data_IF_584535181158
#
_entry.id   IF_584535181158
#
_cell.length_a   1.000
_cell.length_b   1.000
_cell.length_c   1.000
_cell.angle_alpha   90.00
_cell.angle_beta   90.00
_cell.angle_gamma   90.00
#
_symmetry.space_group_name_H-M   'P 1'
#
loop_
_entity.id
_entity.type
_entity.pdbx_description
1 polymer ?
#
# COMPACT_ATOMS: atom_id res chain seq x y z
N UNK A 1 -12.32 24.10 4.81
CA UNK A 1 -11.01 25.10 4.67
C UNK A 1 -11.21 25.97 3.32
N UNK A 2 -11.16 27.10 3.69
CA UNK A 2 -10.63 27.95 2.81
C UNK A 2 -9.53 27.85 1.76
N UNK A 3 -9.41 27.33 0.10
CA UNK A 3 -8.32 26.91 -0.34
C UNK A 3 -7.85 28.59 -1.09
N UNK A 4 -6.97 28.53 -1.32
CA UNK A 4 -5.72 29.78 -1.91
C UNK A 4 -5.54 29.52 -2.86
N UNK A 5 -4.52 30.07 -3.89
CA UNK A 5 -4.08 30.25 -5.49
C UNK A 5 -2.86 30.73 -4.62
N UNK A 6 -2.04 30.65 -5.01
CA UNK A 6 0.11 31.19 -5.12
C UNK A 6 0.08 32.11 -4.29
N UNK A 7 -1.09 33.00 -4.87
CA UNK A 7 -0.73 34.73 -4.48
C UNK A 7 -2.11 34.64 -3.50
N UNK A 8 -2.31 34.03 -2.64
CA UNK A 8 -3.19 34.03 -1.65
C UNK A 8 -4.89 34.20 -2.17
N UNK A 9 -5.13 34.41 -3.31
CA UNK A 9 -6.26 34.91 -3.61
C UNK A 9 -7.51 33.15 -3.36
N UNK A 10 -8.07 33.90 -2.48
CA UNK A 10 -9.43 32.62 -2.65
C UNK A 10 -9.51 32.14 -3.51
N UNK A 11 -10.13 30.81 -4.25
CA UNK A 11 -10.36 29.53 -5.19
C UNK A 11 -11.96 29.52 -4.43
N UNK A 12 -12.76 29.61 -5.20
CA UNK A 12 -14.30 29.82 -5.00
C UNK A 12 -14.43 28.69 -5.58
N UNK A 13 -14.10 28.19 -6.97
CA UNK A 13 -15.01 27.11 -8.16
C UNK A 13 -14.22 26.09 -7.74
N UNK A 14 -14.79 24.77 -7.55
CA UNK A 14 -14.24 23.53 -7.09
C UNK A 14 -13.25 22.85 -8.15
N UNK A 15 -13.54 23.22 -9.57
CA UNK A 15 -12.29 22.91 -10.50
C UNK A 15 -10.96 23.54 -10.35
N UNK A 16 -10.78 24.72 -9.96
CA UNK A 16 -9.73 25.65 -9.72
C UNK A 16 -9.12 25.16 -8.51
N UNK A 17 -9.78 24.24 -7.24
CA UNK A 17 -9.39 24.06 -6.50
C UNK A 17 -8.59 23.02 -6.37
N UNK A 18 -9.38 22.23 -7.05
CA UNK A 18 -8.98 20.60 -7.16
C UNK A 18 -7.52 20.89 -8.07
N UNK A 19 -7.19 21.85 -9.40
CA UNK A 19 -6.29 21.90 -9.90
C UNK A 19 -5.05 22.64 -8.90
N UNK A 20 -5.66 23.56 -7.63
CA UNK A 20 -4.51 24.16 -7.00
C UNK A 20 -4.17 22.87 -5.97
N UNK A 21 -4.82 21.63 -5.54
CA UNK A 21 -3.99 20.52 -4.82
C UNK A 21 -3.19 19.51 -5.81
N UNK A 22 -3.66 19.78 -6.93
CA UNK A 22 -2.86 18.67 -7.76
C UNK A 22 -1.28 19.23 -8.18
N UNK A 23 -1.41 20.74 -8.10
CA UNK A 23 -0.12 21.21 -8.04
C UNK A 23 0.46 21.55 -6.76
N UNK A 24 -0.12 21.50 -6.03
CA UNK A 24 0.75 21.74 -4.34
C UNK A 24 0.83 20.13 -4.23
N UNK A 25 0.59 19.06 -4.71
CA UNK A 25 0.75 17.59 -4.10
C UNK A 25 1.88 16.97 -5.23
N UNK A 26 1.94 17.68 -6.60
CA UNK A 26 2.88 17.41 -7.65
C UNK A 26 4.41 18.12 -7.14
N UNK A 27 4.08 19.11 -6.60
CA UNK A 27 5.53 19.86 -5.94
C UNK A 27 5.81 19.17 -5.09
N UNK A 28 5.18 18.77 -4.08
CA UNK A 28 5.32 18.34 -2.54
C UNK A 28 6.19 16.90 -2.81
N UNK A 29 5.80 16.08 -4.03
CA UNK A 29 5.96 14.72 -4.02
C UNK A 29 6.97 14.31 -5.30
N UNK A 30 6.73 14.99 -6.26
CA UNK A 30 7.67 15.07 -7.08
C UNK A 30 9.07 16.45 -7.41
N UNK A 31 9.64 16.52 -5.99
CA UNK A 31 11.02 16.73 -5.58
C UNK A 31 11.68 15.81 -6.49
N UNK A 32 12.48 16.08 -7.14
CA UNK A 32 14.11 15.61 -7.99
C UNK A 32 14.97 15.33 -6.59
N UNK A 33 14.90 14.30 -6.15
CA UNK A 33 15.68 14.09 -5.21
C UNK A 33 17.02 13.37 -5.62
N UNK A 34 18.27 14.19 -6.04
CA UNK A 34 19.24 13.96 -6.40
C UNK A 34 20.23 12.96 -5.42
N UNK A 35 19.64 11.44 -4.99
CA UNK A 35 20.24 10.39 -4.41
C UNK A 35 21.99 10.10 -4.71
N UNK A 36 22.66 10.81 -4.17
CA UNK A 36 24.11 10.08 -4.06
C UNK A 36 23.78 8.66 -4.43
N UNK A 37 24.37 7.55 -5.45
CA UNK A 37 24.60 6.34 -5.52
C UNK A 37 25.88 5.79 -4.37
N UNK A 38 26.58 6.75 -3.79
CA UNK A 38 27.83 6.00 -3.33
C UNK A 38 27.12 6.17 -1.53
N UNK A 39 26.31 7.25 -1.50
CA UNK A 39 24.88 7.15 0.12
C UNK A 39 24.37 5.54 -0.04
N UNK A 40 23.58 5.10 -1.41
CA UNK A 40 22.83 4.14 -1.59
C UNK A 40 23.71 2.85 -1.26
N UNK A 41 25.06 3.16 -1.61
CA UNK A 41 26.14 1.82 -1.36
C UNK A 41 26.77 1.93 -0.17
N UNK A 42 26.44 2.36 0.48
CA UNK A 42 26.99 2.54 2.14
C UNK A 42 25.87 1.97 2.89
N UNK A 43 24.90 1.65 2.21
CA UNK A 43 23.35 1.50 3.43
C UNK A 43 23.68 -0.26 2.77
N UNK A 44 24.73 -0.85 4.43
CA UNK A 44 24.37 -2.01 4.65
C UNK A 44 22.87 -2.70 4.73
N UNK A 45 22.87 -3.01 3.37
CA UNK A 45 21.81 -4.40 3.66
C UNK A 45 21.95 -5.27 4.07
N UNK A 46 21.73 -5.94 4.89
CA UNK A 46 21.76 -6.97 6.05
C UNK A 46 20.85 -8.38 5.16
N UNK A 47 21.92 -9.01 4.52
CA UNK A 47 20.88 -10.64 4.28
C UNK A 47 20.15 -11.24 5.32
N UNK A 48 19.29 -11.25 5.85
CA UNK A 48 18.28 -12.01 7.04
C UNK A 48 18.83 -13.06 6.89
N UNK A 49 19.64 -13.67 8.15
CA UNK A 49 20.63 -15.19 8.00
C UNK A 49 19.46 -16.17 7.87
N UNK A 50 20.20 -17.44 7.41
CA UNK A 50 18.89 -18.57 6.72
C UNK A 50 17.91 -18.81 8.12
N UNK A 51 18.42 -18.98 9.28
CA UNK A 51 17.54 -19.08 10.94
C UNK A 51 16.54 -17.75 10.61
N UNK A 52 17.07 -16.34 10.46
CA UNK A 52 16.29 -15.42 10.49
C UNK A 52 15.47 -15.22 9.44
N UNK A 53 15.35 -16.06 8.22
CA UNK A 53 14.24 -16.23 6.92
C UNK A 53 13.49 -17.10 7.07
N UNK A 54 13.93 -18.52 7.82
CA UNK A 54 13.67 -20.09 8.43
C UNK A 54 12.29 -19.23 9.41
N UNK A 55 12.80 -18.51 10.46
CA UNK A 55 11.28 -17.85 11.53
C UNK A 55 10.77 -16.89 10.83
N UNK A 56 10.75 -15.59 9.67
CA UNK A 56 9.73 -15.45 9.01
C UNK A 56 8.86 -15.59 8.21
N UNK A 57 9.57 -17.19 7.74
CA UNK A 57 8.59 -17.63 6.70
C UNK A 57 7.89 -18.69 7.67
N UNK A 58 8.11 -19.14 8.84
CA UNK A 58 7.24 -20.05 9.72
C UNK A 58 6.19 -19.09 9.60
N UNK A 59 5.14 -20.66 9.86
CA UNK A 59 3.64 -20.39 9.78
C UNK A 59 3.26 -19.66 11.46
N UNK A 60 2.50 -18.11 11.57
CA UNK A 60 2.42 -17.76 13.29
C UNK A 60 1.62 -19.08 13.83
N UNK A 61 2.14 -18.94 14.90
CA UNK A 61 1.36 -19.93 16.30
C UNK A 61 0.24 -19.23 16.77
N UNK A 62 -0.68 -19.84 17.29
CA UNK A 62 -1.88 -19.56 18.36
C UNK A 62 -1.14 -18.63 18.66
N UNK A 63 -0.26 -18.62 19.74
CA UNK A 63 0.29 -17.27 20.84
C UNK A 63 1.04 -15.97 20.45
N UNK A 64 1.43 -16.39 18.95
CA UNK A 64 1.60 -15.10 18.22
C UNK A 64 0.23 -14.04 18.06
N UNK A 65 -0.50 -15.00 17.14
CA UNK A 65 -1.82 -14.14 16.76
C UNK A 65 -2.18 -13.15 17.88
N UNK A 66 -2.33 -14.28 19.12
CA UNK A 66 -2.95 -14.02 20.85
C UNK A 66 -2.06 -12.51 21.08
N UNK A 67 -0.86 -12.75 21.16
CA UNK A 67 0.08 -11.70 21.42
C UNK A 67 -0.08 -10.25 20.63
N UNK A 68 -0.26 -10.53 19.04
CA UNK A 68 -0.06 -9.36 18.06
C UNK A 68 -1.16 -8.72 18.54
N UNK A 69 -2.72 -8.96 18.62
CA UNK A 69 -3.69 -9.19 18.66
C UNK A 69 -3.81 -8.09 20.05
N UNK A 70 -3.62 -8.10 21.37
CA UNK A 70 -3.22 -7.66 22.11
C UNK A 70 -2.50 -6.22 22.18
N UNK A 71 -1.10 -6.61 21.13
CA UNK A 71 -0.63 -5.38 20.90
C UNK A 71 -1.57 -4.00 19.96
N UNK A 72 -2.37 -4.62 19.56
CA UNK A 72 -3.00 -3.60 18.72
C UNK A 72 -3.59 -2.55 19.97
N UNK A 73 -3.63 -1.45 18.99
CA UNK A 73 -4.30 -0.48 19.72
C UNK A 73 -5.42 -0.21 19.47
N UNK A 74 -6.17 -0.05 20.27
CA UNK A 74 -7.74 0.14 20.24
C UNK A 74 -7.77 2.16 20.71
N UNK A 75 -9.45 1.60 20.45
CA UNK A 75 -10.10 3.24 19.79
C UNK A 75 -9.41 4.07 18.35
N UNK A 76 -9.27 3.16 17.30
CA UNK A 76 -8.30 3.22 16.02
C UNK A 76 -9.93 3.48 15.61
N UNK A 77 -10.08 4.18 14.13
CA UNK A 77 -11.42 4.52 13.62
C UNK A 77 -10.93 3.09 12.77
N UNK A 78 -12.07 2.37 12.58
CA UNK A 78 -12.37 1.25 11.24
C UNK A 78 -12.30 1.40 10.16
N UNK A 79 -11.30 0.49 9.22
CA UNK A 79 -11.15 0.77 7.77
C UNK A 79 -12.25 0.34 6.96
N UNK A 80 -12.01 0.60 5.58
CA UNK A 80 -13.21 0.59 4.88
C UNK A 80 -14.27 -0.93 4.78
N UNK A 81 -13.32 -1.92 5.68
CA UNK A 81 -13.75 -3.15 6.62
C UNK A 81 -15.23 -2.74 7.30
N UNK A 82 -14.65 -1.43 7.89
CA UNK A 82 -15.53 -1.40 9.02
C UNK A 82 -15.20 -1.73 10.68
N UNK A 83 -14.44 -2.88 10.58
CA UNK A 83 -14.16 -3.93 11.62
C UNK A 83 -12.60 -3.07 12.26
N UNK A 84 -13.20 -3.20 13.79
CA UNK A 84 -11.98 -2.85 14.61
C UNK A 84 -11.33 -3.17 15.62
N UNK A 85 -9.86 -3.36 16.10
CA UNK A 85 -8.95 -3.83 17.17
C UNK A 85 -10.14 -4.15 17.94
N UNK A 86 -10.95 -3.48 18.88
CA UNK A 86 -11.56 -3.56 19.14
C UNK A 86 -12.96 -5.02 19.33
N UNK A 87 -13.18 -4.93 18.39
CA UNK A 87 -14.44 -6.14 17.95
C UNK A 87 -13.38 -7.10 17.98
N UNK A 88 -12.24 -7.43 17.37
CA UNK A 88 -11.49 -8.44 17.18
C UNK A 88 -10.55 -9.29 18.51
N UNK A 89 -10.84 -8.07 19.64
CA UNK A 89 -10.47 -8.38 20.35
C UNK A 89 -11.50 -9.11 21.59
N UNK A 90 -12.50 -8.57 21.37
CA UNK A 90 -14.00 -8.50 22.53
C UNK A 90 -14.46 -10.42 21.59
N UNK A 91 -14.35 -10.33 20.41
CA UNK A 91 -13.99 -12.45 20.09
C UNK A 91 -13.66 -13.42 20.60
N UNK A 92 -12.12 -13.10 21.40
CA UNK A 92 -11.42 -14.02 22.45
C UNK A 92 -11.35 -14.94 21.65
N UNK A 93 -11.49 -16.62 21.95
CA UNK A 93 -10.52 -17.61 21.29
C UNK A 93 -11.37 -17.70 19.96
N UNK A 94 -12.39 -17.56 19.93
CA UNK A 94 -13.15 -18.31 18.13
C UNK A 94 -12.32 -17.67 17.19
N UNK A 95 -12.38 -15.91 17.23
CA UNK A 95 -11.78 -15.17 16.55
C UNK A 95 -9.99 -15.40 16.66
N UNK A 96 -9.71 -15.56 17.30
CA UNK A 96 -7.58 -16.18 17.75
C UNK A 96 -7.38 -17.58 16.28
N UNK A 97 -8.80 -18.44 16.38
CA UNK A 97 -8.53 -19.43 15.79
C UNK A 97 -8.94 -19.46 14.68
N UNK A 98 -10.36 -18.96 14.01
CA UNK A 98 -10.02 -18.41 13.09
C UNK A 98 -9.15 -17.46 12.51
N UNK A 99 -8.74 -16.41 12.77
CA UNK A 99 -7.30 -15.91 12.24
C UNK A 99 -6.08 -16.71 12.36
N UNK A 100 -6.12 -17.50 12.87
CA UNK A 100 -4.70 -18.52 12.75
C UNK A 100 -4.95 -19.33 11.81
N UNK A 101 -6.29 -20.24 11.65
CA UNK A 101 -6.80 -20.51 10.25
C UNK A 101 -6.29 -20.09 9.18
N UNK A 102 -6.94 -18.61 9.17
CA UNK A 102 -6.67 -17.79 7.67
C UNK A 102 -5.14 -17.72 7.58
N UNK A 103 -4.40 -17.52 8.39
CA UNK A 103 -2.42 -17.39 8.16
C UNK A 103 -2.42 -18.87 7.95
N UNK A 104 -2.82 -19.84 8.43
CA UNK A 104 -2.03 -21.40 7.94
C UNK A 104 -2.45 -21.71 6.55
N UNK A 105 -3.81 -21.68 6.35
CA UNK A 105 -4.39 -22.01 5.16
C UNK A 105 -4.05 -21.43 4.02
N UNK A 106 -4.12 -20.03 4.11
CA UNK A 106 -3.24 -19.63 2.93
C UNK A 106 -1.79 -19.57 2.38
N UNK A 107 -1.13 -20.34 3.69
CA UNK A 107 0.45 -20.70 3.71
C UNK A 107 0.67 -21.73 2.53
N UNK A 108 0.61 -22.78 3.00
CA UNK A 108 0.48 -23.87 2.15
C UNK A 108 0.08 -24.22 0.98
N UNK A 109 -0.28 -23.14 0.70
CA UNK A 109 -1.12 -23.15 -1.02
C UNK A 109 -0.02 -22.28 -2.32
N UNK A 110 0.58 -21.17 -1.34
CA UNK A 110 1.90 -20.45 -2.20
C UNK A 110 3.03 -21.28 -1.50
N UNK A 111 3.05 -21.92 -0.67
CA UNK A 111 4.54 -23.31 -0.16
C UNK A 111 4.47 -23.88 -1.52
N UNK A 112 3.42 -24.66 -1.73
CA UNK A 112 3.64 -25.45 -2.90
C UNK A 112 3.82 -25.30 -4.21
N UNK A 113 3.50 -24.19 -4.44
CA UNK A 113 3.65 -23.31 -6.38
C UNK A 113 5.10 -23.23 -5.87
N UNK A 114 6.11 -22.43 -4.89
CA UNK A 114 7.32 -22.13 -4.70
C UNK A 114 8.27 -23.52 -4.62
N UNK A 115 8.12 -24.42 -4.27
CA UNK A 115 8.56 -25.92 -4.37
C UNK A 115 8.91 -26.53 -5.70
N UNK A 116 8.06 -26.62 -6.49
CA UNK A 116 8.17 -27.25 -7.43
C UNK A 116 9.14 -26.08 -8.67
N UNK A 117 9.39 -25.40 -8.63
CA UNK A 117 11.09 -24.88 -9.26
C UNK A 117 12.45 -24.71 -8.97
N UNK A 118 12.25 -25.26 -8.20
CA UNK A 118 13.53 -25.65 -7.45
C UNK A 118 14.66 -26.88 -7.73
N UNK A 119 13.13 -27.61 -8.16
CA UNK A 119 14.50 -29.12 -8.48
C UNK A 119 15.35 -28.91 -10.07
N UNK A 120 16.01 -28.49 -9.77
CA UNK A 120 16.96 -28.02 -11.18
C UNK A 120 17.66 -26.76 -11.45
N UNK A 121 19.28 -27.25 -11.54
CA UNK A 121 20.58 -25.65 -11.07
C UNK A 121 20.08 -25.27 -9.88
N UNK A 122 21.49 -25.29 -9.68
CA UNK A 122 21.71 -24.04 -8.61
C UNK A 122 21.97 -22.44 -9.10
N UNK A 123 21.15 -21.79 -9.69
CA UNK A 123 21.25 -20.74 -9.82
C UNK A 123 20.85 -19.61 -8.74
N UNK A 124 21.60 -18.80 -8.26
CA UNK A 124 21.44 -18.03 -7.42
C UNK A 124 20.56 -17.10 -7.49
N UNK A 125 19.75 -16.92 -6.71
CA UNK A 125 18.18 -16.22 -6.55
C UNK A 125 18.85 -14.71 -7.00
N UNK A 126 17.91 -14.25 -8.51
CA UNK A 126 18.54 -13.29 -8.76
C UNK A 126 18.23 -11.76 -7.84
N UNK A 127 19.18 -11.22 -7.62
CA UNK A 127 18.44 -9.64 -7.23
C UNK A 127 17.90 -8.73 -7.80
N UNK A 128 18.28 -8.69 -8.95
CA UNK A 128 17.28 -8.26 -9.84
C UNK A 128 16.23 -8.19 -10.44
N UNK A 129 15.52 -9.56 -9.91
CA UNK A 129 13.76 -9.87 -9.84
C UNK A 129 13.01 -9.17 -8.83
N UNK A 130 13.83 -8.94 -7.84
CA UNK A 130 13.77 -7.97 -6.65
C UNK A 130 13.84 -6.24 -7.07
N UNK A 131 14.96 -6.38 -7.77
CA UNK A 131 15.02 -4.74 -8.04
C UNK A 131 13.87 -4.46 -9.25
N UNK A 132 13.61 -5.34 -10.16
CA UNK A 132 12.52 -5.25 -11.30
C UNK A 132 11.19 -4.85 -10.42
N UNK A 133 10.66 -6.13 -9.10
CA UNK A 133 9.52 -5.52 -8.47
C UNK A 133 9.65 -4.23 -8.06
N UNK A 134 10.39 -3.33 -7.03
CA UNK A 134 10.63 -2.73 -6.70
C UNK A 134 10.17 -1.47 -7.84
N UNK A 135 11.05 -1.71 -8.80
CA UNK A 135 10.60 -0.91 -10.49
C UNK A 135 9.60 -0.58 -10.62
N UNK A 136 8.80 -2.14 -10.75
CA UNK A 136 7.29 -2.03 -10.88
C UNK A 136 6.44 -1.85 -9.55
N UNK A 137 6.97 -1.85 -8.51
CA UNK A 137 5.91 -0.53 -7.43
C UNK A 137 6.08 0.80 -7.87
N UNK A 138 7.67 1.22 -8.51
CA UNK A 138 7.94 2.63 -8.64
C UNK A 138 7.02 3.08 -9.91
N UNK A 139 7.26 2.04 -10.82
CA UNK A 139 6.30 2.37 -12.17
C UNK A 139 4.48 2.34 -11.43
N UNK A 140 3.60 1.27 -10.70
CA UNK A 140 3.11 1.87 -10.16
C UNK A 140 2.31 2.61 -9.57
N UNK A 141 3.44 3.44 -8.81
CA UNK A 141 3.69 4.50 -8.17
C UNK A 141 3.59 5.78 -8.66
N UNK A 142 4.26 5.88 -10.29
CA UNK A 142 4.06 6.60 -11.13
C UNK A 142 2.63 6.78 -12.06
N UNK A 143 2.34 5.25 -12.10
CA UNK A 143 0.97 4.83 -12.85
C UNK A 143 -0.35 5.42 -11.85
N UNK A 144 -0.24 5.48 -10.31
CA UNK A 144 -1.04 6.09 -10.01
C UNK A 144 -1.63 7.40 -10.21
N UNK A 145 -0.37 7.99 -10.63
CA UNK A 145 -0.39 9.46 -10.56
C UNK A 145 -1.02 9.41 -11.95
N UNK A 146 -0.76 8.82 -12.91
CA UNK A 146 -1.77 8.68 -14.07
C UNK A 146 -3.13 8.28 -13.86
N UNK A 147 -3.21 7.26 -12.87
CA UNK A 147 -4.61 6.79 -12.95
C UNK A 147 -5.75 7.53 -12.15
N UNK A 148 -5.16 8.47 -11.26
CA UNK A 148 -5.65 9.97 -10.32
C UNK A 148 -6.05 10.89 -11.58
N UNK A 149 -4.83 11.03 -12.68
CA UNK A 149 -5.41 11.98 -13.76
C UNK A 149 -6.43 11.27 -14.32
N UNK A 150 -6.10 10.10 -14.73
CA UNK A 150 -7.33 9.61 -15.58
C UNK A 150 -8.84 9.50 -14.89
N UNK A 151 -8.99 9.36 -13.62
CA UNK A 151 -10.11 9.37 -12.72
C UNK A 151 -10.30 10.62 -12.95
N UNK A 152 -9.57 11.82 -12.32
CA UNK A 152 -9.86 13.11 -12.27
C UNK A 152 -10.50 13.81 -13.34
N UNK A 153 -9.68 13.29 -14.71
CA UNK A 153 -10.47 13.91 -16.12
C UNK A 153 -12.06 13.29 -16.42
N UNK A 154 -12.18 11.64 -15.88
CA UNK A 154 -13.17 11.13 -16.35
C UNK A 154 -14.17 11.84 -15.26
N UNK A 155 -13.79 12.01 -14.07
CA UNK A 155 -14.91 12.33 -13.29
C UNK A 155 -15.25 13.82 -13.85
N UNK A 156 -14.21 14.66 -14.21
CA UNK A 156 -14.59 16.20 -14.73
C UNK A 156 -15.57 15.99 -16.05
N UNK A 157 -15.43 14.88 -16.61
CA UNK A 157 -16.17 14.48 -17.97
C UNK A 157 -17.65 14.08 -17.12
N UNK A 158 -17.99 13.79 -16.31
CA UNK A 158 -19.00 13.32 -15.81
C UNK A 158 -19.69 14.50 -14.87
N UNK A 159 -18.98 15.15 -14.47
CA UNK A 159 -19.52 16.63 -13.74
C UNK A 159 -19.89 17.62 -14.78
N UNK A 160 -19.36 17.56 -15.72
CA UNK A 160 -19.67 18.39 -17.70
C UNK A 160 -20.99 18.11 -18.19
N UNK A 161 -21.44 16.77 -17.86
CA UNK A 161 -22.48 16.16 -19.20
C UNK A 161 -23.87 16.38 -19.19
N UNK A 162 -23.94 17.58 -20.29
CA UNK A 162 -24.85 18.80 -20.51
C UNK A 162 -26.20 18.18 -20.09
N UNK A 163 -26.69 16.58 -20.03
CA UNK A 163 -27.70 16.47 -20.36
C UNK A 163 -28.86 16.53 -18.85
N UNK A 164 -28.90 17.44 -18.03
CA UNK A 164 -29.64 17.78 -16.90
C UNK A 164 -29.51 19.50 -16.95
N UNK A 165 -29.78 19.78 -18.90
CA UNK A 165 -30.09 21.05 -18.50
C UNK A 165 -31.13 21.40 -19.93
N UNK A 166 -32.25 20.70 -19.72
CA UNK A 166 -33.40 20.81 -20.56
C UNK A 166 -34.74 20.78 -19.63
N UNK A 167 -35.37 21.78 -20.22
CA UNK A 167 -36.78 21.89 -20.00
C UNK A 167 -37.89 21.67 -19.10
N UNK A 168 -38.08 21.92 -17.58
CA UNK A 168 -38.99 23.36 -17.77
C UNK A 168 -39.11 24.03 -15.77
#
# INVERSE_FOLDING_TARGET
>A
MPIEDKNGKLLVNSADQLERWREYFCELFNVSSTVDPCVINEIKITTPSRSELERQNAQPSLEEVTRALNQMKSRKAPGSDEVTADILKAGGEPVIKWLHEMFTDGSDALQGLLTEQTTGSGEVFDTQLIDSGWRLAEALCKTSCAVFDTTSTAFLKLVDDPSMNEED
#
